data_IF_320524530102
#
_entry.id   IF_320524530102
#
_cell.length_a   1.000
_cell.length_b   1.000
_cell.length_c   1.000
_cell.angle_alpha   90.00
_cell.angle_beta   90.00
_cell.angle_gamma   90.00
#
_symmetry.space_group_name_H-M   'P 1'
#
loop_
_entity.id
_entity.type
_entity.pdbx_description
1 polymer ?
#
# COMPACT_ATOMS: atom_id res chain seq x y z
N UNK A 1 36.63 30.98 -22.21
CA UNK A 1 34.98 31.03 -21.26
C UNK A 1 36.03 29.99 -20.00
N UNK A 2 35.23 30.74 -18.65
CA UNK A 2 36.06 29.65 -17.43
C UNK A 2 35.14 29.30 -17.08
N UNK A 3 35.39 28.18 -16.43
CA UNK A 3 35.10 26.56 -16.02
C UNK A 3 33.34 27.21 -15.07
N UNK A 4 33.28 28.00 -14.21
CA UNK A 4 32.79 28.71 -13.36
C UNK A 4 31.37 29.11 -14.20
N UNK A 5 31.56 29.70 -15.00
CA UNK A 5 30.52 30.15 -15.95
C UNK A 5 29.40 28.90 -17.09
N UNK A 6 30.80 27.94 -17.07
CA UNK A 6 29.91 26.82 -17.33
C UNK A 6 28.85 25.93 -16.15
N UNK A 7 29.78 25.75 -15.24
CA UNK A 7 29.04 25.41 -14.10
C UNK A 7 27.62 26.15 -13.45
N UNK A 8 27.98 27.26 -13.62
CA UNK A 8 26.93 28.30 -13.10
C UNK A 8 25.30 28.00 -14.30
N UNK A 9 25.48 27.87 -15.22
CA UNK A 9 24.55 27.56 -16.09
C UNK A 9 24.02 26.11 -16.05
N UNK A 10 24.89 25.36 -15.91
CA UNK A 10 24.40 23.76 -15.70
C UNK A 10 23.58 23.61 -14.56
N UNK A 11 23.88 24.48 -13.26
CA UNK A 11 22.83 24.20 -12.20
C UNK A 11 21.82 25.10 -12.51
N UNK A 12 21.60 26.00 -13.06
CA UNK A 12 20.46 27.06 -13.73
C UNK A 12 19.76 26.22 -13.84
N UNK A 13 20.16 25.53 -15.22
CA UNK A 13 19.46 24.44 -16.27
C UNK A 13 18.72 23.46 -15.45
N UNK A 14 19.42 22.72 -14.46
CA UNK A 14 18.73 21.73 -13.47
C UNK A 14 17.53 22.35 -12.50
N UNK A 15 17.83 23.69 -12.11
CA UNK A 15 16.76 24.07 -11.11
C UNK A 15 15.55 24.22 -11.65
N UNK A 16 15.63 24.97 -13.04
CA UNK A 16 14.71 25.54 -14.01
C UNK A 16 13.97 24.03 -14.56
N UNK A 17 14.29 22.86 -15.02
CA UNK A 17 13.87 21.42 -15.25
C UNK A 17 13.08 20.89 -13.73
N UNK A 18 13.84 21.35 -12.47
CA UNK A 18 13.28 20.48 -11.31
C UNK A 18 12.23 21.92 -10.67
N UNK A 19 12.09 23.15 -11.27
CA UNK A 19 10.86 23.68 -11.16
C UNK A 19 9.44 23.42 -11.60
N UNK A 20 9.95 22.96 -13.66
CA UNK A 20 9.13 22.35 -14.20
C UNK A 20 8.55 21.07 -13.61
N UNK A 21 8.80 20.33 -13.39
CA UNK A 21 8.26 18.88 -12.82
C UNK A 21 7.68 18.81 -11.43
N UNK A 22 8.69 19.76 -10.58
CA UNK A 22 7.49 20.47 -9.64
C UNK A 22 5.95 21.02 -9.40
N UNK A 23 6.28 21.75 -10.72
CA UNK A 23 5.01 22.49 -10.97
C UNK A 23 4.12 21.86 -11.81
N UNK A 24 4.40 20.72 -12.76
CA UNK A 24 4.09 19.57 -13.28
C UNK A 24 2.97 18.76 -11.98
N UNK A 25 3.97 18.20 -10.93
CA UNK A 25 3.38 17.67 -9.85
C UNK A 25 1.97 18.24 -9.18
N UNK A 26 2.02 19.33 -8.94
CA UNK A 26 1.57 20.06 -7.99
C UNK A 26 0.44 20.56 -9.11
N UNK A 27 -0.34 21.16 -10.14
CA UNK A 27 -1.10 20.66 -11.41
C UNK A 27 -1.54 19.51 -11.26
N UNK A 28 -1.06 18.50 -11.37
CA UNK A 28 -1.43 17.10 -11.22
C UNK A 28 -2.20 16.63 -9.74
N UNK A 29 -1.88 16.80 -8.54
CA UNK A 29 -2.30 16.95 -7.14
C UNK A 29 -3.41 17.79 -7.30
N UNK A 30 -3.56 19.11 -7.65
CA UNK A 30 -4.05 19.72 -7.55
C UNK A 30 -5.66 19.56 -8.51
N UNK A 31 -5.66 19.00 -9.48
CA UNK A 31 -6.69 18.06 -10.17
C UNK A 31 -6.98 17.26 -9.97
N UNK A 32 -6.26 15.95 -9.70
CA UNK A 32 -6.76 15.09 -8.12
C UNK A 32 -7.56 14.97 -6.87
N UNK A 33 -7.14 16.50 -6.65
CA UNK A 33 -7.98 16.77 -5.56
C UNK A 33 -8.97 17.18 -6.02
N UNK A 34 -9.20 17.89 -7.09
CA UNK A 34 -10.23 18.54 -6.96
C UNK A 34 -11.25 17.37 -7.64
N UNK A 35 -10.84 16.45 -8.45
CA UNK A 35 -11.45 15.08 -9.13
C UNK A 35 -12.34 14.24 -7.58
N UNK A 36 -11.04 14.35 -6.95
CA UNK A 36 -12.04 13.36 -5.28
C UNK A 36 -12.90 14.44 -4.68
N UNK A 37 -13.01 15.49 -4.50
CA UNK A 37 -14.56 16.61 -4.20
C UNK A 37 -15.46 16.51 -5.33
N UNK A 38 -15.63 15.98 -6.63
CA UNK A 38 -16.02 16.06 -7.44
C UNK A 38 -16.88 14.93 -7.12
N UNK A 39 -16.48 13.74 -6.83
CA UNK A 39 -16.32 12.16 -6.56
C UNK A 39 -17.29 12.52 -4.78
N UNK A 40 -16.78 12.83 -4.30
CA UNK A 40 -17.68 12.53 -2.93
C UNK A 40 -18.53 13.46 -2.88
N UNK A 41 -18.73 14.43 -3.80
CA UNK A 41 -19.92 15.62 -3.74
C UNK A 41 -21.13 14.69 -4.70
N UNK A 42 -20.40 13.77 -5.91
CA UNK A 42 -21.18 12.65 -5.82
C UNK A 42 -22.28 11.35 -5.13
N UNK A 43 -21.34 11.09 -4.30
CA UNK A 43 -21.21 10.27 -3.59
C UNK A 43 -22.58 10.51 -2.72
N UNK A 44 -22.48 11.48 -2.16
CA UNK A 44 -23.83 12.31 -0.86
C UNK A 44 -24.95 12.09 -1.18
N UNK A 45 -24.53 12.60 -2.63
CA UNK A 45 -26.25 13.09 -3.58
C UNK A 45 -27.09 11.67 -3.47
N UNK A 46 -26.02 10.49 -4.51
CA UNK A 46 -26.68 9.57 -3.96
C UNK A 46 -27.30 8.30 -3.19
N UNK A 47 -26.12 9.44 -1.65
CA UNK A 47 -26.91 8.83 -0.70
C UNK A 47 -28.34 9.46 -0.40
N UNK A 48 -28.41 10.91 -0.45
CA UNK A 48 -29.14 11.48 -0.15
C UNK A 48 -31.04 10.66 -0.70
N UNK A 49 -30.64 10.57 -2.26
CA UNK A 49 -31.31 10.14 -3.51
C UNK A 49 -31.84 8.55 -2.69
N UNK A 50 -30.82 7.83 -2.50
CA UNK A 50 -31.60 6.53 -1.61
C UNK A 50 -32.23 6.51 -0.58
N UNK A 51 -31.99 7.44 0.24
CA UNK A 51 -32.52 7.80 1.28
C UNK A 51 -33.68 8.19 1.28
N UNK A 52 -34.32 9.15 0.22
CA UNK A 52 -35.48 9.34 -0.31
C UNK A 52 -36.41 8.09 -0.63
N UNK A 53 -35.75 7.38 -1.45
CA UNK A 53 -36.41 6.42 -2.16
C UNK A 53 -36.62 5.26 -0.86
N UNK A 54 -35.85 4.46 0.13
CA UNK A 54 -36.29 4.33 1.12
C UNK A 54 -37.43 4.79 2.03
N UNK A 55 -37.49 6.01 1.88
CA UNK A 55 -38.70 6.24 2.63
C UNK A 55 -40.19 6.40 2.23
N UNK A 56 -39.81 6.39 0.70
CA UNK A 56 -41.23 6.36 -0.13
C UNK A 56 -41.25 4.36 0.01
N UNK A 57 -40.43 3.84 -0.16
CA UNK A 57 -40.60 3.12 0.23
C UNK A 57 -41.47 1.93 1.92
N UNK A 58 -40.83 2.69 2.64
CA UNK A 58 -41.38 2.62 3.85
C UNK A 58 -42.73 2.85 4.21
N UNK A 59 -42.96 4.24 3.30
CA UNK A 59 -45.00 4.45 3.23
C UNK A 59 -45.76 3.65 2.94
N UNK A 60 -45.26 3.30 1.54
CA UNK A 60 -45.92 2.45 0.58
C UNK A 60 -46.26 1.09 1.38
N UNK A 61 -45.57 0.57 2.29
CA UNK A 61 -45.28 -0.53 3.38
C UNK A 61 -46.50 -0.11 4.49
N UNK A 62 -46.71 0.64 4.74
CA UNK A 62 -47.43 1.61 5.68
C UNK A 62 -48.78 1.72 5.50
N UNK A 63 -49.19 2.46 3.45
CA UNK A 63 -49.98 2.21 3.08
C UNK A 63 -50.46 1.21 3.02
N UNK A 64 -49.92 0.00 2.63
CA UNK A 64 -50.12 -1.55 2.56
C UNK A 64 -51.06 -2.01 3.74
N UNK A 65 -50.73 -1.77 4.76
CA UNK A 65 -51.10 -2.34 5.94
C UNK A 65 -52.00 -1.83 6.67
N UNK A 66 -52.39 -0.78 6.48
CA UNK A 66 -53.47 -0.09 6.77
C UNK A 66 -54.86 -0.53 5.70
N UNK A 67 -54.13 -0.91 4.59
CA UNK A 67 -55.75 -1.34 3.34
C UNK A 67 -56.01 -2.83 3.76
N UNK A 68 -55.24 -3.72 4.42
CA UNK A 68 -55.54 -4.76 4.89
C UNK A 68 -56.67 -4.80 6.25
N UNK A 69 -57.65 -4.33 6.39
CA UNK A 69 -58.80 -4.40 7.56
C UNK A 69 -59.97 -5.42 6.44
N UNK A 70 -59.92 -6.17 6.84
CA UNK A 70 -61.41 -7.38 6.23
C UNK A 70 -62.37 -7.31 7.23
N UNK A 71 -63.29 -6.31 6.54
CA UNK A 71 -64.97 -7.24 6.77
C UNK A 71 -65.39 -7.86 5.68
N UNK A 72 -64.08 -9.40 6.18
CA UNK A 72 -65.02 -10.27 5.53
C UNK A 72 -65.50 -11.79 6.98
N UNK A 73 -66.54 -11.36 7.48
CA UNK A 73 -67.46 -12.55 7.86
C UNK A 73 -68.52 -13.38 6.58
N UNK A 74 -68.01 -13.50 5.52
CA UNK A 74 -68.54 -14.22 5.12
C UNK A 74 -68.00 -15.44 3.86
N UNK A 75 -68.24 -16.62 4.69
CA UNK A 75 -68.08 -17.88 3.75
C UNK A 75 -66.71 -18.41 2.99
N UNK A 76 -66.33 -19.55 3.36
CA UNK A 76 -65.58 -20.28 2.52
C UNK A 76 -65.83 -20.55 1.47
N UNK A 77 -65.27 -20.26 0.19
CA UNK A 77 -64.52 -21.57 -0.15
C UNK A 77 -63.07 -20.89 -0.88
N UNK A 78 -61.28 -21.57 -0.38
CA UNK A 78 -60.46 -21.73 -0.97
C UNK A 78 -59.81 -20.90 -1.42
N UNK A 79 -59.10 -19.49 -0.44
CA UNK A 79 -58.20 -18.63 -0.57
C UNK A 79 -56.44 -19.17 -1.04
N UNK A 80 -56.24 -20.54 -1.13
CA UNK A 80 -54.60 -20.71 -1.35
C UNK A 80 -54.04 -20.81 -2.49
N UNK A 81 -54.88 -20.39 -3.79
CA UNK A 81 -54.99 -20.48 -4.97
C UNK A 81 -54.43 -19.03 -5.43
N UNK A 82 -54.56 -17.67 -4.96
CA UNK A 82 -54.51 -16.61 -5.22
C UNK A 82 -53.13 -15.58 -5.13
N UNK A 83 -52.57 -16.26 -3.47
CA UNK A 83 -51.77 -15.08 -3.33
C UNK A 83 -50.27 -15.68 -3.71
N UNK A 84 -50.32 -16.52 -4.45
CA UNK A 84 -48.64 -17.27 -4.78
C UNK A 84 -48.82 -16.78 -6.04
N UNK A 85 -49.20 -16.66 -7.36
CA UNK A 85 -49.59 -16.51 -8.30
C UNK A 85 -49.07 -14.20 -8.47
N UNK A 86 -49.87 -13.45 -7.93
CA UNK A 86 -49.41 -12.43 -7.72
C UNK A 86 -48.22 -11.98 -7.12
N UNK A 87 -47.62 -12.68 -5.49
CA UNK A 87 -46.33 -12.81 -5.81
C UNK A 87 -45.14 -13.07 -6.55
N UNK A 88 -45.01 -14.39 -7.30
CA UNK A 88 -44.66 -14.52 -8.42
C UNK A 88 -44.22 -13.95 -9.31
N UNK A 89 -45.43 -13.62 -9.95
CA UNK A 89 -45.88 -12.28 -11.31
C UNK A 89 -45.11 -11.53 -10.62
N UNK A 90 -45.02 -10.51 -9.13
CA UNK A 90 -44.30 -9.48 -8.99
C UNK A 90 -42.58 -9.45 -8.87
N UNK A 91 -42.29 -10.78 -8.64
CA UNK A 91 -41.26 -11.56 -8.27
C UNK A 91 -40.40 -11.49 -9.70
N UNK A 92 -41.39 -11.95 -10.90
CA UNK A 92 -40.86 -12.15 -11.87
C UNK A 92 -40.60 -11.37 -12.58
N UNK A 93 -41.04 -9.89 -12.92
CA UNK A 93 -41.05 -8.72 -13.60
C UNK A 93 -39.92 -7.73 -13.61
N UNK A 94 -39.30 -8.08 -12.20
CA UNK A 94 -37.95 -7.32 -12.36
C UNK A 94 -36.53 -8.73 -12.69
N UNK A 95 -36.26 -8.99 -13.47
CA UNK A 95 -35.04 -9.43 -14.25
C UNK A 95 -34.21 -8.23 -14.41
N UNK A 96 -34.35 -7.83 -14.88
CA UNK A 96 -33.50 -6.37 -15.19
C UNK A 96 -33.01 -5.62 -14.88
N UNK A 97 -32.98 -4.86 -13.53
CA UNK A 97 -32.83 -3.83 -12.26
C UNK A 97 -32.41 -4.32 -11.29
N UNK A 98 -32.23 -5.69 -10.67
CA UNK A 98 -31.51 -6.36 -9.82
C UNK A 98 -30.35 -6.33 -9.79
N UNK A 99 -30.40 -7.28 -11.17
CA UNK A 99 -28.42 -7.26 -11.39
C UNK A 99 -27.84 -6.04 -12.24
N UNK A 100 -28.48 -5.08 -12.59
CA UNK A 100 -28.22 -3.36 -12.42
C UNK A 100 -27.22 -3.28 -10.96
N UNK A 101 -28.41 -3.12 -10.23
CA UNK A 101 -28.17 -2.37 -8.98
C UNK A 101 -26.92 -2.99 -8.33
N UNK A 102 -27.09 -4.32 -7.90
CA UNK A 102 -26.12 -5.25 -7.67
C UNK A 102 -24.38 -5.18 -8.31
N UNK A 103 -24.95 -5.29 -9.94
CA UNK A 103 -23.60 -5.19 -10.74
C UNK A 103 -23.08 -3.52 -10.60
N UNK A 104 -24.20 -2.52 -10.32
CA UNK A 104 -23.52 -1.34 -10.12
C UNK A 104 -23.38 -1.09 -8.79
N UNK A 105 -23.37 -1.55 -7.13
CA UNK A 105 -23.14 -1.80 -6.25
C UNK A 105 -21.79 -2.40 -5.98
N UNK A 106 -21.38 -3.49 -7.25
CA UNK A 106 -20.28 -4.56 -7.22
C UNK A 106 -19.11 -3.61 -7.86
N UNK A 107 -19.58 -2.33 -9.30
CA UNK A 107 -18.93 -1.68 -9.81
C UNK A 107 -18.58 -0.40 -9.32
N UNK A 108 -19.66 0.26 -8.39
CA UNK A 108 -19.14 1.11 -7.71
C UNK A 108 -18.79 1.23 -6.27
N UNK A 109 -18.63 -0.66 -6.09
CA UNK A 109 -17.41 -1.30 -5.00
C UNK A 109 -16.22 -0.92 -5.43
N UNK A 110 -16.08 -0.94 -7.09
CA UNK A 110 -14.14 -1.32 -7.33
C UNK A 110 -13.96 0.28 -7.91
N UNK A 111 -14.06 1.45 -7.52
CA UNK A 111 -13.73 2.90 -7.91
C UNK A 111 -12.68 3.05 -6.49
N UNK A 112 -13.04 2.29 -5.16
CA UNK A 112 -12.23 2.58 -4.21
C UNK A 112 -11.22 1.45 -4.37
N UNK A 113 -10.74 0.85 -5.23
CA UNK A 113 -10.10 -0.18 -5.51
C UNK A 113 -8.28 0.70 -6.04
N UNK A 114 -8.85 1.39 -7.51
CA UNK A 114 -7.20 2.12 -7.53
C UNK A 114 -7.16 3.14 -6.89
N UNK A 115 -7.96 3.85 -5.97
CA UNK A 115 -7.50 4.88 -5.19
C UNK A 115 -6.61 3.51 -3.71
N UNK A 116 -7.04 3.21 -3.21
CA UNK A 116 -6.41 1.94 -2.37
C UNK A 116 -5.07 0.82 -2.84
N UNK A 117 -5.16 0.77 -4.12
CA UNK A 117 -3.76 0.46 -4.81
C UNK A 117 -3.04 0.82 -4.88
N UNK A 118 -3.16 3.13 -5.15
CA UNK A 118 -2.09 3.95 -5.28
C UNK A 118 -1.69 4.07 -3.75
N UNK A 119 -2.61 3.96 -2.74
CA UNK A 119 -2.05 4.53 -1.55
C UNK A 119 -1.36 2.94 -0.80
N UNK A 120 -1.62 1.92 -1.22
CA UNK A 120 -0.77 0.85 -1.22
C UNK A 120 0.62 1.16 -2.04
N UNK A 121 0.32 0.91 -2.96
CA UNK A 121 1.50 1.42 -3.76
C UNK A 121 2.61 2.66 -3.90
N UNK A 122 2.12 3.74 -2.66
CA UNK A 122 2.63 4.79 -2.79
C UNK A 122 3.20 4.31 -1.44
N UNK A 123 2.84 3.62 -0.17
CA UNK A 123 3.31 3.03 0.81
C UNK A 123 4.52 2.17 0.95
N UNK A 124 4.28 1.65 -0.51
CA UNK A 124 5.35 0.48 -0.63
C UNK A 124 6.11 1.18 -1.11
N UNK A 125 6.48 2.42 -1.73
CA UNK A 125 7.46 2.88 -2.50
C UNK A 125 8.02 3.68 -1.48
N UNK A 126 7.23 4.56 -0.60
CA UNK A 126 8.21 4.87 0.69
C UNK A 126 8.64 4.32 1.96
N UNK A 127 8.33 3.20 2.28
CA UNK A 127 9.30 1.96 2.67
C UNK A 127 10.32 1.59 2.23
N UNK A 128 10.54 1.27 0.94
CA UNK A 128 11.58 1.04 0.21
C UNK A 128 12.46 2.15 0.16
N UNK A 129 12.11 3.70 -0.19
CA UNK A 129 12.80 4.58 -0.08
C UNK A 129 13.35 4.84 1.26
N UNK A 130 12.79 5.06 2.29
CA UNK A 130 13.13 4.80 3.65
C UNK A 130 14.35 3.65 4.19
N UNK A 131 14.29 2.34 3.36
CA UNK A 131 15.25 1.37 3.60
C UNK A 131 16.48 1.93 2.54
N UNK A 132 16.19 2.24 2.14
CA UNK A 132 17.31 2.65 0.79
C UNK A 132 18.27 3.53 1.43
N UNK A 133 17.73 4.37 1.65
CA UNK A 133 18.10 5.42 2.85
C UNK A 133 18.93 4.98 4.05
N UNK A 134 18.51 4.39 4.99
CA UNK A 134 18.68 3.42 5.59
C UNK A 134 19.53 2.30 6.06
N UNK A 135 20.24 1.85 4.79
CA UNK A 135 21.36 0.50 3.91
C UNK A 135 22.33 1.75 3.96
N UNK A 136 22.18 2.72 3.33
CA UNK A 136 23.26 4.20 3.07
C UNK A 136 24.00 4.50 4.33
N UNK A 137 22.75 4.66 5.16
CA UNK A 137 23.28 5.42 6.80
C UNK A 137 23.98 4.06 7.28
N UNK A 138 23.37 3.35 7.20
CA UNK A 138 24.71 1.60 8.00
C UNK A 138 25.44 1.59 7.35
N UNK A 139 26.00 1.70 5.73
CA UNK A 139 27.38 1.70 5.15
C UNK A 139 28.14 2.88 5.82
N UNK A 140 27.38 3.86 5.54
CA UNK A 140 28.03 5.05 6.18
C UNK A 140 28.74 4.98 7.84
N UNK A 141 28.14 4.71 8.77
CA UNK A 141 28.32 5.16 9.79
C UNK A 141 29.52 3.80 10.14
N UNK A 142 29.27 2.06 9.17
CA UNK A 142 30.41 1.17 9.47
C UNK A 142 31.86 2.34 9.40
N UNK A 143 31.54 2.70 8.19
CA UNK A 143 32.49 3.19 7.29
C UNK A 143 33.41 3.99 8.42
N UNK A 144 32.45 5.02 9.13
CA UNK A 144 32.85 6.46 10.25
C UNK A 144 33.80 5.63 11.40
N UNK A 145 33.00 4.36 11.90
CA UNK A 145 33.09 3.67 12.96
C UNK A 145 34.13 2.72 12.72
N UNK A 146 34.89 2.61 11.84
CA UNK A 146 35.87 1.52 11.04
C UNK A 146 36.10 0.59 11.06
N UNK A 147 34.76 -0.05 11.05
CA UNK A 147 34.00 -1.75 10.92
C UNK A 147 34.65 -2.17 9.88
N UNK A 148 34.52 -1.49 8.51
CA UNK A 148 34.62 -1.68 7.02
C UNK A 148 35.56 -0.86 6.53
N UNK A 149 36.66 -0.69 5.31
CA UNK A 149 37.15 -0.03 4.89
C UNK A 149 36.42 0.04 3.46
N UNK A 150 35.65 1.48 2.75
CA UNK A 150 35.42 1.29 1.63
C UNK A 150 36.20 2.12 1.05
N UNK A 151 37.20 2.05 0.15
CA UNK A 151 37.63 2.57 -1.17
C UNK A 151 36.56 3.99 -1.44
N UNK A 152 36.69 5.45 -1.96
CA UNK A 152 36.29 6.52 -2.39
C UNK A 152 35.98 5.60 -3.91
N UNK A 153 34.97 5.59 -4.28
CA UNK A 153 34.34 5.66 -5.37
C UNK A 153 33.33 6.50 -5.48
N UNK A 154 33.40 6.57 -6.85
CA UNK A 154 32.26 7.32 -7.59
C UNK A 154 30.82 7.40 -7.73
N UNK A 155 30.65 5.86 -7.58
CA UNK A 155 29.58 5.08 -7.71
C UNK A 155 29.54 3.64 -6.86
N UNK A 156 28.75 3.43 -6.92
CA UNK A 156 28.47 2.29 -5.79
C UNK A 156 29.07 1.73 -4.42
N UNK A 157 29.32 3.03 -3.45
CA UNK A 157 29.65 3.39 -2.38
C UNK A 157 28.79 2.37 -1.67
N UNK A 158 27.80 2.33 -1.66
CA UNK A 158 27.03 1.78 -0.83
C UNK A 158 26.86 0.84 -1.11
N UNK A 159 26.86 0.02 -2.03
CA UNK A 159 26.81 -1.72 -2.09
C UNK A 159 28.34 -2.47 -1.68
N UNK A 160 29.38 -1.70 -2.15
CA UNK A 160 30.84 -1.84 -2.08
C UNK A 160 30.91 -2.23 -0.34
N UNK A 161 30.17 -0.73 0.33
CA UNK A 161 29.83 -1.41 1.80
C UNK A 161 29.22 -2.31 2.50
N UNK A 162 28.10 -2.43 1.80
CA UNK A 162 27.07 -3.60 2.08
C UNK A 162 27.84 -5.31 1.73
N UNK A 163 28.77 -5.48 0.49
CA UNK A 163 29.16 -6.60 0.19
C UNK A 163 30.33 -6.41 1.34
N UNK A 164 31.07 -5.48 1.77
CA UNK A 164 32.20 -5.43 2.45
C UNK A 164 31.80 -5.98 3.96
N UNK A 165 30.12 -5.40 4.19
CA UNK A 165 29.64 -6.00 5.60
C UNK A 165 29.18 -7.15 5.71
N UNK A 166 28.96 -7.73 4.70
CA UNK A 166 28.36 -9.11 4.27
C UNK A 166 29.55 -10.08 4.76
N UNK A 167 30.89 -9.68 4.26
CA UNK A 167 31.78 -10.81 4.93
C UNK A 167 32.52 -10.53 6.19
N UNK A 168 31.66 -9.68 6.77
CA UNK A 168 32.06 -9.69 8.33
C UNK A 168 31.72 -10.74 9.29
N UNK A 169 32.71 -11.23 10.09
CA UNK A 169 32.04 -12.19 10.91
C UNK A 169 30.86 -12.55 11.47
N UNK A 170 30.58 -11.01 12.04
CA UNK A 170 29.69 -10.94 12.85
C UNK A 170 28.43 -10.71 12.01
N UNK A 171 28.20 -9.94 10.86
CA UNK A 171 27.08 -10.36 9.39
C UNK A 171 26.94 -12.03 9.07
N UNK A 172 27.99 -12.53 9.16
CA UNK A 172 27.61 -14.18 8.75
C UNK A 172 27.08 -14.70 10.26
N UNK A 173 27.53 -14.94 10.48
CA UNK A 173 27.35 -15.46 11.94
C UNK A 173 25.89 -15.38 12.73
N UNK A 174 25.03 -13.51 12.63
CA UNK A 174 23.70 -13.31 12.56
C UNK A 174 23.17 -14.11 11.30
N UNK A 175 23.20 -13.59 10.19
CA UNK A 175 22.52 -14.69 9.00
C UNK A 175 22.38 -15.57 9.40
N UNK A 176 23.09 -17.00 9.39
CA UNK A 176 23.33 -18.29 9.53
C UNK A 176 22.09 -18.22 10.87
N UNK A 177 22.13 -17.48 11.88
CA UNK A 177 21.49 -17.58 12.67
C UNK A 177 19.71 -17.27 12.04
N UNK A 178 19.94 -16.09 11.31
CA UNK A 178 18.24 -16.03 10.81
C UNK A 178 18.29 -16.76 9.93
N UNK A 179 18.57 -17.79 8.85
CA UNK A 179 18.54 -18.47 7.72
C UNK A 179 18.17 -19.74 8.56
N UNK A 180 18.68 -20.38 9.51
CA UNK A 180 18.05 -21.44 10.09
C UNK A 180 16.96 -20.90 11.11
N UNK A 181 16.69 -20.25 11.69
CA UNK A 181 15.37 -19.78 12.66
C UNK A 181 14.18 -19.77 11.72
N UNK A 182 14.63 -19.60 10.39
CA UNK A 182 13.34 -19.45 9.79
C UNK A 182 12.78 -20.37 8.42
N UNK A 183 14.19 -21.59 8.77
CA UNK A 183 14.14 -22.66 7.78
C UNK A 183 14.06 -22.06 6.34
N UNK A 184 15.57 -21.38 6.18
CA UNK A 184 14.98 -20.72 4.55
C UNK A 184 16.32 -21.45 4.02
N UNK A 185 17.10 -21.37 3.26
CA UNK A 185 18.21 -21.87 2.31
C UNK A 185 19.36 -20.56 2.34
N UNK A 186 20.66 -20.87 3.01
CA UNK A 186 22.02 -19.68 2.85
C UNK A 186 21.96 -19.16 1.79
N UNK A 187 21.88 -19.90 0.52
CA UNK A 187 22.64 -20.04 -0.51
C UNK A 187 21.62 -18.64 -1.53
N UNK A 188 20.25 -19.25 -1.51
CA UNK A 188 19.33 -18.11 -1.66
C UNK A 188 18.94 -17.17 -1.31
N UNK A 189 19.20 -16.89 0.09
CA UNK A 189 18.86 -15.70 0.81
C UNK A 189 20.45 -14.42 0.57
N UNK A 190 22.02 -15.09 0.43
CA UNK A 190 22.71 -14.57 -0.58
C UNK A 190 22.69 -14.06 -1.84
N UNK A 191 21.70 -14.83 -2.68
CA UNK A 191 21.07 -13.95 -3.69
C UNK A 191 20.56 -13.06 -3.73
N UNK A 192 19.80 -13.21 -2.86
CA UNK A 192 18.10 -11.94 -2.31
C UNK A 192 19.69 -10.84 -1.81
N UNK A 193 20.50 -10.97 -1.19
CA UNK A 193 21.32 -10.20 -0.43
C UNK A 193 22.32 -9.10 -1.85
N UNK A 194 22.34 -9.75 -2.95
CA UNK A 194 23.21 -9.39 -3.73
C UNK A 194 21.87 -8.65 -4.58
N UNK A 195 21.11 -8.90 -5.15
CA UNK A 195 20.02 -8.27 -5.77
C UNK A 195 18.97 -7.11 -4.54
N UNK A 196 19.30 -6.85 -3.42
CA UNK A 196 19.20 -5.94 -2.72
C UNK A 196 20.21 -4.48 -3.43
N UNK A 197 21.10 -4.81 -3.93
CA UNK A 197 21.69 -3.78 -5.25
C UNK A 197 20.61 -2.90 -5.47
N UNK A 198 20.05 -3.58 -6.66
CA UNK A 198 19.11 -2.98 -7.44
C UNK A 198 17.98 -1.84 -6.81
N UNK A 199 18.00 -2.54 -5.54
CA UNK A 199 17.06 -2.01 -4.74
C UNK A 199 17.46 -0.77 -3.81
N UNK A 200 19.40 -0.39 -3.86
CA UNK A 200 19.73 0.68 -3.27
C UNK A 200 20.76 1.66 -4.27
N UNK A 201 19.79 1.57 -5.61
CA UNK A 201 20.83 2.41 -6.44
C UNK A 201 20.68 3.90 -6.56
N UNK A 202 20.08 4.50 -6.03
CA UNK A 202 20.04 5.51 -5.86
C UNK A 202 20.17 6.13 -4.26
N UNK A 203 21.07 6.99 -3.68
CA UNK A 203 20.74 7.88 -2.14
C UNK A 203 19.66 8.52 -2.53
N UNK A 204 18.46 7.99 -1.57
CA UNK A 204 17.33 8.82 -1.33
C UNK A 204 17.75 9.97 0.01
N UNK A 205 16.81 10.72 0.20
CA UNK A 205 17.01 11.73 1.87
C UNK A 205 16.22 10.29 2.67
N UNK A 206 17.43 10.28 3.43
CA UNK A 206 17.08 9.81 4.64
C UNK A 206 16.17 10.60 5.81
N UNK A 207 15.17 10.52 6.30
CA UNK A 207 14.22 10.81 7.48
C UNK A 207 14.76 9.69 8.41
N UNK A 208 15.30 10.68 9.60
CA UNK A 208 15.79 9.50 10.80
C UNK A 208 14.25 9.34 11.52
N UNK A 209 13.91 8.49 11.48
CA UNK A 209 12.75 7.26 11.81
C UNK A 209 13.36 6.02 12.48
N UNK A 210 12.25 5.34 12.86
CA UNK A 210 12.50 3.64 13.43
C UNK A 210 11.61 3.17 11.98
N UNK A 211 13.00 1.89 11.82
CA UNK A 211 12.75 1.10 10.50
C UNK A 211 11.53 0.15 11.05
N UNK A 212 11.11 -0.01 9.84
CA UNK A 212 9.76 -1.56 9.95
C UNK A 212 9.93 -2.03 8.79
N UNK A 213 10.70 -3.20 9.38
CA UNK A 213 10.62 -4.39 7.75
C UNK A 213 9.91 -5.02 8.10
N UNK A 214 8.16 -5.35 7.51
CA UNK A 214 7.02 -6.06 7.24
C UNK A 214 7.11 -7.14 6.20
N UNK A 215 6.10 -7.98 6.97
CA UNK A 215 6.11 -9.38 5.87
C UNK A 215 5.43 -8.86 4.87
N UNK A 216 4.80 -8.13 4.55
CA UNK A 216 3.85 -7.81 3.74
C UNK A 216 4.24 -7.44 2.49
N UNK A 217 5.88 -6.66 2.73
CA UNK A 217 6.32 -5.83 1.53
C UNK A 217 7.69 -6.70 1.34
N UNK A 218 8.43 -7.47 1.70
CA UNK A 218 9.38 -8.14 1.99
C UNK A 218 9.30 -9.61 1.97
N UNK A 219 9.40 -10.19 0.72
CA UNK A 219 9.68 -11.67 1.02
C UNK A 219 10.70 -12.15 1.72
N UNK A 220 10.57 -13.48 2.15
CA UNK A 220 11.36 -14.13 2.96
C UNK A 220 12.57 -14.22 3.22
N UNK A 221 13.22 -13.87 2.36
CA UNK A 221 14.65 -13.64 1.79
C UNK A 221 15.26 -12.36 1.74
N UNK A 222 14.51 -11.61 1.61
CA UNK A 222 15.24 -10.08 1.49
C UNK A 222 14.83 -9.66 2.94
N UNK A 223 13.76 -10.19 3.70
CA UNK A 223 13.58 -9.93 5.16
C UNK A 223 14.64 -10.59 5.87
N UNK A 224 14.62 -11.61 5.71
CA UNK A 224 15.96 -12.41 6.77
C UNK A 224 17.59 -11.28 6.25
N UNK A 225 18.10 -10.90 5.66
CA UNK A 225 18.74 -10.11 4.69
C UNK A 225 19.19 -8.53 5.86
N UNK A 226 17.80 -8.06 5.37
CA UNK A 226 17.45 -7.03 6.04
C UNK A 226 16.69 -6.82 7.99
N UNK A 227 17.26 -8.07 8.25
CA UNK A 227 16.71 -8.06 9.61
C UNK A 227 18.01 -8.73 10.09
N UNK A 228 18.93 -9.39 9.39
CA UNK A 228 19.95 -9.23 9.74
C UNK A 228 21.14 -7.90 9.63
N UNK A 229 20.80 -7.32 8.41
CA UNK A 229 22.03 -6.43 8.71
C UNK A 229 21.26 -4.84 10.04
N UNK A 230 20.26 -5.10 10.33
CA UNK A 230 19.29 -4.40 11.38
C UNK A 230 20.09 -5.12 12.78
N UNK A 231 20.27 -6.43 12.88
CA UNK A 231 20.89 -6.96 14.43
C UNK A 231 22.15 -6.71 14.10
N UNK A 232 23.33 -6.82 13.06
CA UNK A 232 24.16 -5.91 12.90
C UNK A 232 24.39 -4.43 13.73
N UNK A 233 23.83 -3.95 12.93
CA UNK A 233 23.85 -2.52 13.73
C UNK A 233 23.69 -2.55 14.90
N UNK A 234 22.59 -2.92 14.97
CA UNK A 234 22.18 -3.27 16.85
C UNK A 234 23.20 -3.35 17.90
N UNK A 235 24.80 -4.13 17.47
CA UNK A 235 25.65 -4.22 18.66
C UNK A 235 26.62 -2.53 18.31
N UNK A 236 26.18 -1.83 17.22
CA UNK A 236 27.23 -0.65 17.02
C UNK A 236 26.81 0.83 18.52
N UNK A 237 27.85 1.37 18.76
CA UNK A 237 27.54 2.20 19.23
C UNK A 237 26.13 3.11 18.95
N UNK A 238 24.94 3.64 19.56
CA UNK A 238 24.35 4.45 19.57
C UNK A 238 23.07 3.99 18.45
N UNK A 239 22.77 2.43 17.95
CA UNK A 239 22.03 1.62 17.25
C UNK A 239 20.76 2.37 17.03
N UNK A 240 20.66 2.19 15.56
CA UNK A 240 18.89 2.65 15.17
C UNK A 240 18.13 1.89 15.50
N UNK A 241 16.94 2.64 16.03
CA UNK A 241 15.73 1.60 16.38
C UNK A 241 15.13 1.38 15.20
N UNK A 242 14.57 0.12 15.58
CA UNK A 242 13.82 -0.94 14.52
C UNK A 242 13.09 -1.93 15.13
N UNK A 243 11.78 -2.85 14.28
CA UNK A 243 11.26 -3.89 14.62
C UNK A 243 11.20 -4.28 13.30
N UNK A 244 10.69 -5.89 13.80
CA UNK A 244 10.16 -6.24 12.29
C UNK A 244 8.67 -6.70 12.92
N UNK A 245 7.84 -6.38 11.96
CA UNK A 245 6.67 -6.68 11.74
C UNK A 245 5.90 -7.58 10.44
N UNK A 246 5.44 -8.82 12.28
CA UNK A 246 4.55 -9.80 11.22
C UNK A 246 3.11 -9.60 11.11
N UNK A 247 2.64 -9.72 10.36
CA UNK A 247 0.98 -9.29 9.95
C UNK A 247 0.52 -10.78 10.61
N UNK A 248 -0.39 -10.47 11.74
CA UNK A 248 -1.26 -11.71 11.99
C UNK A 248 -1.75 -12.40 11.75
N UNK A 249 -1.88 -12.64 10.39
CA UNK A 249 -2.66 -13.25 8.58
C UNK A 249 -1.68 -14.93 8.81
N UNK A 250 -0.61 -15.21 9.34
CA UNK A 250 -0.12 -16.36 9.14
C UNK A 250 -0.18 -17.63 10.30
N UNK A 251 -1.53 -17.25 10.50
CA UNK A 251 -2.17 -18.74 11.49
C UNK A 251 -3.10 -19.17 10.73
N UNK A 252 -2.14 -20.53 10.27
CA UNK A 252 -3.15 -21.61 10.06
C UNK A 252 -2.10 -22.03 8.52
N UNK A 253 -1.42 -23.21 8.59
CA UNK A 253 -0.95 -24.15 7.53
C UNK A 253 -0.42 -25.45 8.49
#
# INVERSE_FOLDING_TARGET
>A
MSLQRLQATRFKHYWEQEAILRKGSEEEKASLVKRCQELEATVLKLSEEKAALLGKCQDNARLLKKRKKPNYETSLEHPDRLDCTWLHYWNNRRPLSKKSIDDQIREARNPLSPVLQEKQARQKLETILHIRGFLSFIVEKAVRDKIIKVTPSRWGKTQNGLEQLGQTREFTTILQQEVKARGLNIDWVMECFHMIYYMVSEPTFWNPGPVTVSNNLFDAGDRAILVTLLKVQSNWKNPLKWKEAISCNEGKY
#
